data_IF_175301997686
#
_entry.id   IF_175301997686
#
_cell.length_a   1.000
_cell.length_b   1.000
_cell.length_c   1.000
_cell.angle_alpha   90.00
_cell.angle_beta   90.00
_cell.angle_gamma   90.00
#
_symmetry.space_group_name_H-M   'P 1'
#
loop_
_entity.id
_entity.type
_entity.pdbx_description
1 polymer ?
#
# COMPACT_ATOMS: atom_id res chain seq x y z
N UNK A 1 29.53 45.69 9.77
CA UNK A 1 28.66 45.73 8.97
C UNK A 1 28.83 44.51 7.88
N UNK A 2 29.38 44.61 6.76
CA UNK A 2 29.86 43.36 5.48
C UNK A 2 29.60 42.47 6.50
N UNK A 3 30.25 41.89 7.57
CA UNK A 3 30.37 39.96 7.82
C UNK A 3 29.67 40.28 8.78
N UNK A 4 28.17 40.69 9.24
CA UNK A 4 26.85 40.62 10.04
C UNK A 4 25.89 39.98 9.10
N UNK A 5 25.93 40.61 7.88
CA UNK A 5 25.10 40.56 6.93
C UNK A 5 25.58 39.08 6.25
N UNK A 6 26.70 38.61 5.48
CA UNK A 6 26.99 37.80 5.20
C UNK A 6 26.58 36.25 6.22
N UNK A 7 27.20 36.35 7.52
CA UNK A 7 26.70 35.43 8.10
C UNK A 7 25.36 35.28 8.55
N UNK A 8 24.73 36.38 8.80
CA UNK A 8 22.55 36.17 9.07
C UNK A 8 22.14 35.59 7.43
N UNK A 9 22.35 35.95 6.15
CA UNK A 9 22.75 35.51 4.24
C UNK A 9 22.62 34.38 4.65
N UNK A 10 24.11 33.32 5.53
CA UNK A 10 24.54 31.57 5.41
C UNK A 10 23.14 30.80 6.47
N UNK A 11 22.79 31.58 7.66
CA UNK A 11 21.79 31.09 8.02
C UNK A 11 20.83 31.22 7.83
N UNK A 12 19.82 31.70 6.59
CA UNK A 12 18.52 32.07 6.22
C UNK A 12 18.72 30.95 5.29
N UNK A 13 19.90 30.96 4.56
CA UNK A 13 20.10 29.50 3.03
C UNK A 13 20.33 28.38 3.96
N UNK A 14 20.94 28.08 4.92
CA UNK A 14 20.56 27.07 5.67
C UNK A 14 19.51 26.48 6.05
N UNK A 15 18.76 27.53 6.53
CA UNK A 15 17.27 27.14 7.12
C UNK A 15 16.52 26.62 5.96
N UNK A 16 16.54 27.47 4.99
CA UNK A 16 15.66 27.34 3.72
C UNK A 16 16.14 26.05 3.18
N UNK A 17 17.55 25.44 3.39
CA UNK A 17 17.66 24.11 2.55
C UNK A 17 17.01 23.04 3.50
N UNK A 18 17.02 23.24 4.83
CA UNK A 18 17.06 22.49 5.95
C UNK A 18 15.28 22.27 5.84
N UNK A 19 14.60 23.59 5.40
CA UNK A 19 13.04 23.62 5.05
C UNK A 19 12.65 22.55 4.10
N UNK A 20 13.77 22.71 2.82
CA UNK A 20 13.79 22.32 1.37
C UNK A 20 13.88 20.29 1.60
N UNK A 21 14.30 20.43 2.51
CA UNK A 21 14.71 19.01 3.01
C UNK A 21 13.92 17.97 3.47
N UNK A 22 13.17 19.01 4.47
CA UNK A 22 11.61 18.21 5.14
C UNK A 22 10.71 18.61 4.75
N UNK A 23 10.14 19.27 2.71
CA UNK A 23 9.51 18.58 2.28
C UNK A 23 10.51 17.99 1.15
N UNK A 24 10.15 16.86 1.56
CA UNK A 24 10.93 15.68 0.13
C UNK A 24 8.94 15.72 -0.18
N UNK A 25 8.52 16.52 -0.90
CA UNK A 25 7.20 16.06 -1.89
C UNK A 25 7.25 14.37 -2.30
N UNK A 26 6.42 13.60 -1.69
CA UNK A 26 6.52 12.14 -2.50
C UNK A 26 5.38 12.93 -3.66
N UNK A 27 5.76 12.49 -4.66
CA UNK A 27 5.12 13.02 -5.45
C UNK A 27 4.14 12.27 -5.67
N UNK A 28 2.65 12.68 -6.33
CA UNK A 28 1.57 11.98 -5.92
C UNK A 28 1.66 10.55 -7.02
N UNK A 29 1.52 9.35 -6.72
CA UNK A 29 1.59 8.46 -7.23
C UNK A 29 -0.08 7.86 -8.41
N UNK A 30 -0.24 9.46 -8.38
CA UNK A 30 -1.42 9.35 -9.18
C UNK A 30 -1.26 8.86 -10.81
N UNK A 31 -0.09 8.87 -11.11
CA UNK A 31 0.60 8.62 -12.44
C UNK A 31 0.61 6.98 -12.84
N UNK A 32 -0.16 6.74 -12.20
CA UNK A 32 -0.66 4.88 -12.66
C UNK A 32 -1.15 4.95 -14.26
N UNK A 33 -0.37 3.79 -15.17
CA UNK A 33 -1.02 3.68 -15.73
C UNK A 33 -2.76 3.56 -16.13
N UNK A 34 -3.50 3.73 -16.99
CA UNK A 34 -4.71 3.55 -17.15
C UNK A 34 -5.62 2.53 -16.52
N UNK A 35 -6.66 2.14 -15.65
CA UNK A 35 -6.94 1.21 -15.46
C UNK A 35 -8.11 0.15 -16.78
N UNK A 36 -7.22 -0.92 -16.97
CA UNK A 36 -7.97 -1.56 -17.69
C UNK A 36 -9.75 -1.87 -17.77
N UNK A 37 -10.13 -1.60 -16.70
CA UNK A 37 -11.78 -1.50 -16.24
C UNK A 37 -12.19 -0.22 -15.84
N UNK A 38 -11.46 0.63 -16.40
CA UNK A 38 -12.14 2.36 -16.14
C UNK A 38 -13.07 2.55 -16.48
N UNK A 39 -13.71 2.13 -17.04
CA UNK A 39 -15.23 2.06 -18.08
C UNK A 39 -16.17 1.41 -16.62
N UNK A 40 -15.88 0.00 -16.49
CA UNK A 40 -16.47 -0.70 -15.32
C UNK A 40 -16.77 0.53 -13.85
N UNK A 41 -15.54 0.99 -13.36
CA UNK A 41 -15.56 1.82 -12.31
C UNK A 41 -16.46 3.04 -12.42
N UNK A 42 -16.50 3.38 -13.49
CA UNK A 42 -17.04 4.60 -14.06
C UNK A 42 -18.53 4.72 -14.40
N UNK A 43 -19.23 3.61 -14.60
CA UNK A 43 -20.51 3.05 -14.53
C UNK A 43 -20.94 2.73 -13.27
N UNK A 44 -19.73 2.22 -12.63
CA UNK A 44 -20.88 1.40 -11.05
C UNK A 44 -20.39 2.83 -10.24
N UNK A 45 -19.73 3.53 -10.02
CA UNK A 45 -19.31 4.61 -8.78
C UNK A 45 -21.05 5.95 -8.95
N UNK A 46 -21.39 5.55 -10.58
CA UNK A 46 -22.88 6.40 -10.98
C UNK A 46 -24.01 5.86 -10.87
N UNK A 47 -24.52 4.97 -10.22
CA UNK A 47 -25.13 3.90 -9.85
C UNK A 47 -25.75 3.54 -8.96
N UNK A 48 -25.85 2.76 -7.99
CA UNK A 48 -26.36 2.11 -6.73
C UNK A 48 -25.54 2.63 -5.70
N UNK A 49 -23.86 2.46 -5.74
CA UNK A 49 -22.76 2.71 -5.01
C UNK A 49 -22.51 4.09 -4.90
N UNK A 50 -23.43 5.49 -6.00
CA UNK A 50 -22.88 6.46 -5.89
C UNK A 50 -22.18 7.11 -4.59
N UNK A 51 -23.12 7.34 -3.90
CA UNK A 51 -23.48 8.03 -2.04
C UNK A 51 -22.54 6.84 -1.38
N UNK A 52 -21.94 5.68 -1.56
CA UNK A 52 -20.97 4.95 -0.55
C UNK A 52 -19.73 5.56 -1.14
N UNK A 53 -19.20 5.25 -2.35
CA UNK A 53 -18.45 5.93 -3.42
C UNK A 53 -18.11 7.36 -2.80
N UNK A 54 -18.71 8.11 -3.09
CA UNK A 54 -18.81 9.22 -2.28
C UNK A 54 -18.45 9.84 -1.12
N UNK A 55 -18.94 8.64 -0.24
CA UNK A 55 -18.77 8.42 1.14
C UNK A 55 -17.03 8.33 1.64
N UNK A 56 -16.76 6.94 0.98
CA UNK A 56 -15.23 6.90 1.07
C UNK A 56 -14.25 7.37 0.62
N UNK A 57 -14.86 7.74 -0.51
CA UNK A 57 -13.62 9.35 -1.39
C UNK A 57 -13.57 9.94 -0.22
N UNK A 58 -14.75 10.59 0.66
CA UNK A 58 -14.50 11.87 1.24
C UNK A 58 -13.47 11.40 2.44
N UNK A 59 -13.95 10.17 2.91
CA UNK A 59 -13.56 9.57 4.40
C UNK A 59 -11.71 9.88 3.95
N UNK A 60 -11.07 8.90 2.81
CA UNK A 60 -9.84 9.04 2.27
C UNK A 60 -9.01 10.38 2.68
N UNK A 61 -9.68 11.12 1.75
CA UNK A 61 -9.65 12.10 1.57
C UNK A 61 -9.28 13.26 3.24
N UNK A 62 -10.22 13.44 3.89
CA UNK A 62 -9.79 13.99 5.17
C UNK A 62 -9.01 12.92 5.93
N UNK A 63 -8.64 11.99 5.96
CA UNK A 63 -7.48 11.29 6.40
C UNK A 63 -6.29 11.46 5.69
N UNK A 64 -6.15 12.16 4.94
CA UNK A 64 -4.85 12.84 4.10
C UNK A 64 -4.46 11.31 3.24
N UNK A 65 -5.41 10.79 2.94
CA UNK A 65 -4.89 9.53 2.26
C UNK A 65 -5.76 9.30 0.83
N UNK A 66 -6.53 9.99 0.84
CA UNK A 66 -6.95 9.93 -0.96
C UNK A 66 -6.61 10.01 -2.11
N UNK A 67 -4.70 10.58 -2.05
CA UNK A 67 -4.09 10.87 -3.49
C UNK A 67 -3.28 9.53 -3.34
N UNK A 68 -3.36 8.72 -2.55
CA UNK A 68 -2.08 7.87 -2.43
C UNK A 68 -2.00 6.99 -3.33
N UNK A 69 -3.05 6.07 -3.47
CA UNK A 69 -3.49 5.48 -5.07
C UNK A 69 -5.03 5.51 -5.38
N UNK A 70 -5.12 5.29 -6.33
CA UNK A 70 -6.83 5.77 -7.15
C UNK A 70 -7.56 4.92 -6.64
N UNK A 71 -8.99 5.78 -6.39
CA UNK A 71 -9.83 5.16 -5.68
C UNK A 71 -10.50 3.79 -6.67
N UNK A 72 -10.45 3.73 -7.64
CA UNK A 72 -11.09 2.69 -8.54
C UNK A 72 -10.53 1.17 -8.08
N UNK A 73 -8.56 1.39 -7.57
CA UNK A 73 -8.16 0.58 -7.29
C UNK A 73 -8.32 0.07 -5.83
N UNK A 74 -8.41 1.12 -4.85
CA UNK A 74 -8.31 0.51 -3.36
C UNK A 74 -10.16 0.15 -3.31
N UNK A 75 -11.28 0.64 -4.23
CA UNK A 75 -12.60 -0.61 -4.43
C UNK A 75 -12.32 -1.56 -4.98
N UNK A 76 -11.18 -2.02 -5.72
CA UNK A 76 -11.38 -2.91 -6.74
C UNK A 76 -11.15 -4.18 -5.74
N UNK A 77 -12.61 -5.34 -5.52
CA UNK A 77 -12.15 -6.54 -4.93
C UNK A 77 -11.54 -7.80 -5.54
N UNK A 78 -11.53 -7.86 -6.45
CA UNK A 78 -10.18 -9.10 -6.94
C UNK A 78 -10.61 -9.57 -8.12
N UNK A 79 -9.55 -9.53 -9.25
CA UNK A 79 -9.93 -10.33 -10.49
C UNK A 79 -10.81 -11.93 -10.64
N UNK A 80 -10.53 -12.44 -9.38
CA UNK A 80 -11.76 -13.44 -9.22
C UNK A 80 -12.77 -13.47 -9.92
N UNK A 81 -13.34 -11.91 -9.60
CA UNK A 81 -15.14 -12.07 -9.99
C UNK A 81 -15.53 -12.16 -11.50
N UNK A 82 -14.55 -12.07 -12.31
CA UNK A 82 -15.03 -12.78 -13.91
C UNK A 82 -15.42 -14.17 -13.67
N UNK A 83 -14.97 -14.89 -12.64
CA UNK A 83 -15.14 -16.06 -12.74
C UNK A 83 -15.90 -16.78 -11.13
N UNK A 84 -16.47 -15.73 -10.89
CA UNK A 84 -17.25 -16.14 -9.02
C UNK A 84 -18.42 -15.07 -9.81
N UNK A 85 -19.80 -15.70 -10.12
CA UNK A 85 -21.10 -14.96 -10.34
C UNK A 85 -21.33 -14.48 -9.59
N UNK A 86 -20.93 -14.83 -8.03
CA UNK A 86 -21.54 -14.15 -6.50
C UNK A 86 -20.44 -13.19 -6.53
N UNK A 87 -19.65 -12.55 -7.28
CA UNK A 87 -18.43 -11.73 -6.72
C UNK A 87 -18.73 -10.56 -8.06
N UNK A 88 -18.61 -9.30 -7.24
CA UNK A 88 -18.39 -8.24 -7.78
C UNK A 88 -17.25 -7.50 -8.36
N UNK A 89 -16.76 -6.89 -9.14
CA UNK A 89 -15.47 -6.30 -9.59
C UNK A 89 -15.32 -5.35 -8.76
N UNK A 90 -15.93 -4.38 -8.13
CA UNK A 90 -16.39 -3.64 -6.59
C UNK A 90 -16.71 -3.35 -5.50
N UNK A 91 -16.26 -3.60 -4.17
CA UNK A 91 -17.05 -3.15 -3.21
C UNK A 91 -16.96 -1.67 -2.48
N UNK A 92 -17.66 -1.20 -1.89
CA UNK A 92 -17.55 -0.32 -0.76
C UNK A 92 -17.47 -0.98 0.68
N UNK A 93 -16.92 -0.91 1.20
CA UNK A 93 -15.87 -1.86 2.89
C UNK A 93 -17.64 -0.97 3.70
N UNK A 94 -18.01 -1.75 4.55
CA UNK A 94 -19.11 -1.01 5.74
C UNK A 94 -18.39 0.13 6.12
N UNK A 95 -19.18 1.46 6.72
CA UNK A 95 -18.40 2.68 7.20
C UNK A 95 -17.27 2.06 8.59
N UNK A 96 -17.45 1.11 9.32
CA UNK A 96 -17.02 1.05 10.38
C UNK A 96 -15.47 0.38 10.19
N UNK A 97 -15.66 -0.01 9.23
CA UNK A 97 -14.12 -0.71 8.69
C UNK A 97 -13.12 0.59 7.76
N UNK A 98 -13.36 1.16 6.96
CA UNK A 98 -12.76 2.58 7.08
C UNK A 98 -11.45 2.71 7.68
N UNK A 99 -11.04 3.13 8.82
CA UNK A 99 -10.60 3.66 9.59
C UNK A 99 -9.31 2.89 9.59
N UNK A 100 -8.94 1.35 8.78
CA UNK A 100 -8.17 0.22 9.30
C UNK A 100 -7.61 0.47 7.84
N UNK A 101 -8.31 0.84 7.10
CA UNK A 101 -7.20 1.21 5.84
C UNK A 101 -6.46 2.18 5.84
N UNK A 102 -6.50 3.17 6.36
CA UNK A 102 -5.59 4.48 6.78
C UNK A 102 -3.72 4.26 6.85
N UNK A 103 -3.88 3.43 8.22
CA UNK A 103 -2.58 3.07 8.37
C UNK A 103 -1.89 2.40 6.94
N UNK A 104 -2.69 1.43 6.37
CA UNK A 104 -2.04 1.06 5.34
C UNK A 104 -1.47 1.50 4.22
N UNK A 105 -2.73 2.77 3.88
CA UNK A 105 -2.30 3.61 3.11
C UNK A 105 -1.24 4.63 3.02
N UNK A 106 -0.97 4.82 4.38
CA UNK A 106 0.27 5.58 5.05
C UNK A 106 1.89 5.24 4.67
N UNK A 107 1.28 3.42 5.44
CA UNK A 107 2.62 2.49 5.51
C UNK A 107 2.90 2.34 3.71
N UNK A 108 1.97 2.37 2.67
CA UNK A 108 2.00 2.29 1.39
C UNK A 108 3.11 3.50 1.09
N UNK A 109 2.72 4.62 0.94
CA UNK A 109 3.42 5.97 0.55
C UNK A 109 4.53 6.33 0.88
N UNK A 110 4.87 5.88 2.52
CA UNK A 110 5.77 6.47 3.06
C UNK A 110 6.89 5.20 3.07
N UNK A 111 6.62 3.75 3.23
CA UNK A 111 7.49 2.84 3.60
C UNK A 111 7.66 2.25 2.19
N UNK A 112 6.61 1.91 1.32
CA UNK A 112 7.05 1.09 0.81
C UNK A 112 7.44 1.28 -0.66
N UNK A 113 6.31 2.34 -1.50
CA UNK A 113 6.80 3.17 -2.47
C UNK A 113 8.40 3.19 -2.46
N UNK A 114 8.63 4.41 -2.00
CA UNK A 114 10.72 4.51 -1.74
C UNK A 114 11.42 3.49 -2.12
N UNK A 115 10.95 1.86 -2.13
CA UNK A 115 11.84 1.03 -1.82
C UNK A 115 11.02 0.17 -3.31
N UNK A 116 10.12 -0.15 -3.68
CA UNK A 116 9.24 -0.76 -4.52
C UNK A 116 9.50 0.04 -5.64
N UNK A 117 9.47 1.37 -5.91
CA UNK A 117 8.39 2.27 -6.88
C UNK A 117 6.93 2.21 -6.60
N UNK A 118 6.79 2.62 -7.71
CA UNK A 118 5.02 2.47 -8.17
C UNK A 118 4.11 1.29 -7.71
N UNK A 119 3.21 1.41 -7.36
CA UNK A 119 3.09 -0.02 -7.42
C UNK A 119 1.28 0.31 -7.50
N UNK A 120 0.27 -0.49 -7.84
CA UNK A 120 -1.32 -1.31 -8.24
C UNK A 120 -1.56 -1.61 -7.60
N UNK A 121 -2.88 -1.47 -7.00
CA UNK A 121 -3.98 -2.40 -6.36
C UNK A 121 -4.42 -3.14 -7.34
N UNK A 122 -4.59 -5.18 -7.08
CA UNK A 122 -5.09 -5.88 -7.80
C UNK A 122 -6.19 -6.41 -7.08
N UNK A 123 -6.44 -6.11 -5.71
CA UNK A 123 -6.69 -6.82 -4.67
C UNK A 123 -7.75 -5.50 -3.59
N UNK A 124 -8.60 -5.68 -2.86
CA UNK A 124 -8.89 -4.45 -2.33
C UNK A 124 -9.96 -4.87 -1.22
N UNK A 125 -10.81 -4.19 -1.23
CA UNK A 125 -12.05 -5.03 0.05
C UNK A 125 -12.66 -6.25 -0.80
N UNK A 126 -12.64 -7.30 0.09
CA UNK A 126 -13.74 -8.37 -0.36
C UNK A 126 -15.22 -8.60 0.46
N UNK A 127 -15.94 -8.38 0.33
CA UNK A 127 -17.16 -8.82 0.96
C UNK A 127 -17.19 -9.93 1.36
N UNK A 128 -18.19 -10.72 2.44
CA UNK A 128 -17.88 -12.12 3.15
C UNK A 128 -18.32 -12.93 1.66
N UNK A 129 -19.10 -12.34 0.87
CA UNK A 129 -19.65 -13.52 -0.36
C UNK A 129 -18.60 -13.66 -1.24
N UNK A 130 -17.92 -12.01 -1.44
CA UNK A 130 -17.01 -12.43 -2.41
C UNK A 130 -15.52 -13.11 -2.20
N UNK A 131 -14.99 -12.81 -0.39
CA UNK A 131 -14.02 -13.75 0.10
C UNK A 131 -13.93 -15.33 -0.05
N UNK A 132 -15.58 -15.86 -0.08
CA UNK A 132 -15.63 -17.16 0.16
C UNK A 132 -15.79 -17.45 -0.84
N UNK A 133 -15.99 -16.69 -2.75
CA UNK A 133 -16.11 -17.33 -3.36
C UNK A 133 -14.48 -17.09 -4.24
N UNK A 134 -13.99 -16.23 -3.87
CA UNK A 134 -12.62 -16.03 -4.07
C UNK A 134 -11.66 -17.58 -3.42
N UNK A 135 -12.07 -18.56 -2.39
CA UNK A 135 -11.96 -18.92 -1.51
C UNK A 135 -10.67 -18.12 -0.83
N UNK A 136 -10.72 -17.26 -0.18
CA UNK A 136 -10.10 -16.21 0.57
C UNK A 136 -10.22 -16.93 2.37
N UNK A 137 -9.01 -16.76 3.07
CA UNK A 137 -8.91 -17.25 4.38
C UNK A 137 -10.13 -16.48 5.37
N UNK A 138 -10.70 -17.32 6.28
CA UNK A 138 -11.57 -16.74 7.06
C UNK A 138 -11.40 -15.63 8.07
N UNK A 139 -9.32 -15.99 8.26
CA UNK A 139 -9.38 -14.71 8.73
C UNK A 139 -8.60 -13.74 8.27
N UNK A 140 -8.96 -13.04 6.65
CA UNK A 140 -8.82 -12.33 5.75
C UNK A 140 -8.60 -11.10 5.79
N UNK A 141 -7.51 -10.15 5.67
CA UNK A 141 -7.42 -8.93 5.93
C UNK A 141 -7.93 -7.99 4.88
N UNK A 142 -8.89 -8.34 4.06
CA UNK A 142 -9.13 -8.34 3.01
C UNK A 142 -10.69 -8.14 3.19
N UNK A 143 -11.07 -9.14 4.35
CA UNK A 143 -12.41 -8.83 4.82
C UNK A 143 -12.53 -7.55 5.76
N UNK A 144 -11.71 -6.86 6.44
CA UNK A 144 -11.85 -5.95 7.40
C UNK A 144 -10.97 -4.66 7.09
N UNK A 145 -10.82 -4.25 5.49
CA UNK A 145 -10.46 -3.58 4.63
C UNK A 145 -9.12 -2.95 5.26
N UNK A 146 -8.39 -4.00 5.58
CA UNK A 146 -6.59 -3.63 6.58
C UNK A 146 -5.86 -4.02 5.50
N UNK A 147 -6.16 -4.83 4.30
CA UNK A 147 -5.22 -5.66 3.08
C UNK A 147 -5.14 -4.76 1.96
N UNK A 148 -4.43 -5.00 0.97
CA UNK A 148 -4.25 -4.59 -0.87
C UNK A 148 -3.15 -5.54 -0.83
N UNK A 149 -3.91 -6.76 -1.74
CA UNK A 149 -2.54 -6.97 -2.66
C UNK A 149 -2.05 -5.99 -4.09
N UNK A 150 -0.87 -6.06 -4.61
CA UNK A 150 -0.41 -4.89 -5.11
C UNK A 150 0.49 -5.84 -5.96
N UNK A 151 1.01 -5.24 -7.09
CA UNK A 151 2.52 -5.62 -8.25
C UNK A 151 2.62 -4.71 -8.27
N UNK A 152 3.76 -3.94 -8.79
CA UNK A 152 4.96 -3.09 -9.54
C UNK A 152 4.20 -2.64 -10.83
N UNK A 153 4.30 -1.32 -10.95
CA UNK A 153 3.60 -1.11 -12.08
C UNK A 153 4.88 -0.93 -13.48
N UNK A 154 6.15 -0.69 -12.95
CA UNK A 154 7.63 -1.00 -13.60
C UNK A 154 7.70 -2.39 -13.36
N UNK A 155 8.03 -3.07 -14.69
CA UNK A 155 8.89 -4.80 -14.34
C UNK A 155 9.27 -4.87 -13.44
N UNK A 156 9.29 -6.15 -12.80
CA UNK A 156 10.28 -6.16 -11.47
C UNK A 156 10.29 -7.82 -11.37
N UNK A 157 11.54 -8.16 -11.74
CA UNK A 157 10.97 -9.82 -11.10
C UNK A 157 10.72 -10.29 -10.40
N UNK A 158 10.24 -11.42 -9.63
CA UNK A 158 9.92 -11.93 -8.37
C UNK A 158 11.17 -12.28 -7.19
N UNK A 159 12.43 -12.09 -7.61
CA UNK A 159 13.71 -12.12 -6.65
C UNK A 159 13.93 -10.82 -6.35
N UNK A 160 13.94 -9.62 -7.55
CA UNK A 160 13.72 -8.44 -7.18
C UNK A 160 12.56 -7.82 -6.16
N UNK A 161 11.45 -8.56 -6.25
CA UNK A 161 10.50 -8.08 -5.36
C UNK A 161 10.87 -7.86 -3.98
N UNK A 162 11.38 -9.76 -3.82
CA UNK A 162 11.88 -10.12 -2.84
C UNK A 162 12.99 -9.42 -2.41
N UNK A 163 13.81 -9.32 -2.87
CA UNK A 163 15.42 -8.41 -2.43
C UNK A 163 14.93 -6.95 -1.87
N UNK A 164 13.67 -6.72 -2.01
CA UNK A 164 13.39 -5.47 -1.81
C UNK A 164 12.37 -5.48 -0.62
N UNK A 165 11.72 -5.99 -0.83
CA UNK A 165 10.32 -6.36 0.43
C UNK A 165 10.87 -6.75 1.78
N UNK A 166 11.71 -7.71 1.42
CA UNK A 166 12.39 -8.60 2.89
C UNK A 166 12.60 -7.87 4.16
N UNK A 167 13.94 -7.05 3.08
CA UNK A 167 14.80 -5.82 3.93
C UNK A 167 13.72 -4.89 4.80
N UNK A 168 12.83 -4.48 3.82
CA UNK A 168 11.69 -3.33 4.38
C UNK A 168 11.02 -4.04 5.63
N UNK A 169 10.29 -5.29 5.51
CA UNK A 169 9.85 -5.83 6.98
C UNK A 169 10.48 -5.87 7.52
N UNK A 170 11.61 -6.43 7.56
CA UNK A 170 12.53 -6.66 8.59
C UNK A 170 13.13 -5.39 9.81
N UNK A 171 12.60 -4.32 8.75
CA UNK A 171 13.10 -2.77 9.73
C UNK A 171 12.05 -2.38 10.50
N UNK A 172 11.07 -2.28 9.36
CA UNK A 172 9.40 -1.63 9.84
C UNK A 172 8.10 -2.29 9.93
N UNK A 173 8.30 -3.86 10.09
CA UNK A 173 6.88 -4.67 9.68
C UNK A 173 6.75 -4.84 11.56
N UNK A 174 7.47 -4.80 12.73
CA UNK A 174 7.46 -4.66 13.67
C UNK A 174 6.15 -3.73 14.53
N UNK A 175 7.21 -2.03 13.58
CA UNK A 175 6.48 -1.10 14.11
C UNK A 175 5.20 -0.65 13.81
N UNK A 176 4.87 -1.44 12.66
CA UNK A 176 3.76 -0.65 12.02
C UNK A 176 2.89 -2.17 11.73
N UNK A 177 3.05 -3.28 12.41
CA UNK A 177 2.02 -4.28 12.60
C UNK A 177 1.69 -5.12 10.92
N UNK A 178 2.77 -5.19 10.31
CA UNK A 178 2.88 -5.22 8.77
C UNK A 178 2.81 -6.84 8.75
N UNK A 179 1.67 -7.12 8.23
CA UNK A 179 1.35 -8.34 7.40
C UNK A 179 2.09 -8.22 5.78
N UNK A 180 2.91 -9.33 5.53
CA UNK A 180 3.94 -9.20 4.08
C UNK A 180 3.53 -10.52 4.14
N UNK A 181 2.57 -11.03 2.62
CA UNK A 181 2.67 -11.91 1.82
C UNK A 181 3.06 -11.88 0.00
N UNK A 182 4.17 -12.48 -0.40
CA UNK A 182 4.72 -12.82 -1.31
C UNK A 182 4.03 -14.01 -2.01
N UNK A 183 3.35 -13.66 -3.31
CA UNK A 183 3.05 -14.87 -3.89
C UNK A 183 3.77 -15.44 -4.56
N UNK A 184 3.19 -16.24 -5.61
CA UNK A 184 4.38 -17.33 -6.51
C UNK A 184 4.08 -16.28 -7.94
N UNK A 185 3.85 -15.30 -8.10
CA UNK A 185 3.86 -14.36 -8.99
C UNK A 185 4.66 -13.24 -8.33
N UNK A 186 5.10 -12.21 -9.34
CA UNK A 186 5.25 -10.75 -9.03
C UNK A 186 3.84 -9.60 -8.77
N UNK A 187 3.14 -10.55 -7.58
CA UNK A 187 2.28 -10.21 -6.78
C UNK A 187 2.51 -9.76 -4.99
N UNK A 188 2.10 -9.45 -4.12
CA UNK A 188 2.46 -9.49 -2.57
C UNK A 188 1.36 -8.20 -2.03
N UNK A 189 1.20 -9.16 -0.83
CA UNK A 189 0.02 -8.58 0.15
C UNK A 189 0.68 -7.62 1.01
N UNK A 190 0.05 -6.20 1.46
CA UNK A 190 0.29 -5.46 2.51
C UNK A 190 -0.87 -5.33 3.29
N UNK A 191 -0.80 -4.91 4.46
CA UNK A 191 -1.70 -4.90 5.47
C UNK A 191 -0.82 -4.29 6.88
N UNK A 192 -1.60 -3.37 7.82
CA UNK A 192 -0.96 -3.20 9.03
C UNK A 192 -2.12 -3.59 9.85
N UNK A 193 -2.55 -4.67 9.92
CA UNK A 193 -3.29 -5.58 11.05
C UNK A 193 -2.96 -7.01 11.92
N UNK A 194 -1.45 -6.65 11.99
CA UNK A 194 -0.54 -7.68 12.42
C UNK A 194 0.76 -8.20 12.48
N UNK A 195 1.36 -7.77 13.01
CA UNK A 195 2.94 -8.38 12.11
C UNK A 195 3.34 -9.86 11.95
N UNK A 196 3.15 -10.01 10.78
CA UNK A 196 3.38 -11.78 9.86
C UNK A 196 3.83 -11.44 8.50
N UNK A 197 4.33 -12.67 8.19
CA UNK A 197 4.80 -13.11 6.75
C UNK A 197 4.50 -14.45 6.78
N UNK A 198 4.08 -14.96 5.27
CA UNK A 198 4.12 -16.00 4.87
C UNK A 198 4.37 -15.72 3.08
N UNK A 199 4.38 -16.86 2.35
CA UNK A 199 5.03 -17.17 1.04
C UNK A 199 4.25 -17.86 -0.08
N UNK A 200 3.99 -18.27 -0.84
CA UNK A 200 3.41 -18.66 -2.23
C UNK A 200 2.60 -19.69 -1.87
N UNK A 201 2.33 -20.28 -0.56
CA UNK A 201 1.35 -21.50 -0.15
C UNK A 201 0.41 -20.78 1.01
N UNK A 202 0.46 -19.36 1.13
CA UNK A 202 0.37 -18.99 2.70
C UNK A 202 0.23 -19.30 3.75
N UNK A 203 1.22 -20.23 3.79
CA UNK A 203 2.16 -20.08 5.50
C UNK A 203 3.40 -19.51 5.63
N UNK A 204 3.49 -19.41 6.74
CA UNK A 204 4.68 -18.49 7.23
C UNK A 204 6.19 -19.73 7.11
N UNK A 205 6.30 -20.30 7.03
CA UNK A 205 7.13 -21.30 6.63
C UNK A 205 7.77 -21.46 5.02
N UNK A 206 6.55 -21.17 4.23
CA UNK A 206 7.05 -20.76 2.80
C UNK A 206 7.67 -19.12 2.38
N UNK A 207 7.84 -18.24 3.56
CA UNK A 207 8.36 -16.91 3.63
C UNK A 207 9.36 -16.84 3.04
N UNK A 208 9.42 -16.28 1.70
CA UNK A 208 11.11 -15.83 1.16
C UNK A 208 11.81 -14.63 2.27
N UNK A 209 11.09 -14.00 3.42
CA UNK A 209 12.05 -12.87 3.91
C UNK A 209 12.33 -14.37 5.47
N UNK A 210 12.46 -15.28 5.58
CA UNK A 210 12.82 -16.50 6.84
C UNK A 210 14.72 -15.77 6.65
N UNK A 211 15.39 -16.41 5.36
CA UNK A 211 16.41 -16.12 5.42
C UNK A 211 17.70 -14.67 5.64
N UNK A 212 16.76 -13.97 5.81
CA UNK A 212 17.73 -12.23 6.36
C UNK A 212 18.08 -12.63 7.50
N UNK A 213 18.76 -13.06 8.07
CA UNK A 213 20.14 -12.44 8.88
C UNK A 213 20.20 -11.35 8.39
N UNK A 214 19.71 -10.10 8.92
CA UNK A 214 20.71 -8.99 9.04
C UNK A 214 21.79 -9.01 9.21
N UNK A 215 23.12 -8.68 8.32
CA UNK A 215 24.21 -8.79 8.84
C UNK A 215 24.24 -7.44 10.15
N UNK A 216 25.78 -7.71 11.03
CA UNK A 216 25.85 -7.25 11.90
C UNK A 216 25.89 -5.87 12.11
N UNK A 217 25.56 -4.56 12.22
CA UNK A 217 25.73 -3.55 12.24
C UNK A 217 27.35 -3.05 12.36
N UNK A 218 28.06 -2.46 11.33
CA UNK A 218 29.65 -2.34 11.50
C UNK A 218 28.99 -1.33 12.77
N UNK A 219 30.54 -1.90 13.85
CA UNK A 219 30.67 -1.09 15.07
C UNK A 219 30.94 0.87 14.93
N UNK A 220 31.08 1.20 15.48
CA UNK A 220 31.29 2.59 15.81
C UNK A 220 32.71 2.85 15.83
N UNK A 221 33.29 3.60 14.92
CA UNK A 221 35.00 3.46 14.63
C UNK A 221 35.23 4.32 15.66
N UNK A 222 35.93 3.61 16.98
CA UNK A 222 36.33 4.30 18.04
C UNK A 222 37.50 5.73 17.79
#
# INVERSE_FOLDING_TARGET
MRRALVAALLLIVAAAAGWALLTRSVAPIIGVAPQKDADLFAAWRLGAAKDDVVGIETYLKSRGVGDVLPLADILRSDARWRRCKAGQPFAVPPRVLWPAMVPTLRYIRDELVPVTGPVRIVSGYRDPVANSCFKGAKASRHLRFAALDLEPVAPLSRDDLIARLCPLHTRTGARFDVGLGIYAVTRFHIDTAGYRRWGADYHAASSPCQTLTVPPRPSPRT
#
